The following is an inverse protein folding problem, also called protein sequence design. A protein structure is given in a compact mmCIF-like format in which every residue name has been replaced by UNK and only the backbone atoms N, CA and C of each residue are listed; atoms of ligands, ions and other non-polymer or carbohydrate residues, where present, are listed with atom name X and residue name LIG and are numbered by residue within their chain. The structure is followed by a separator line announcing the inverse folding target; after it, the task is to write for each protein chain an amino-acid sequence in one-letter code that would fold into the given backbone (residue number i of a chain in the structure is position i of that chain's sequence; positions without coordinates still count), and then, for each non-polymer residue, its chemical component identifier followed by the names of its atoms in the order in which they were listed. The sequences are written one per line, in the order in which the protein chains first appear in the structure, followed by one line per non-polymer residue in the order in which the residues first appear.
data_IF_827110682186
#
_entry.id   IF_827110682186
#
_cell.length_a   1.000
_cell.length_b   1.000
_cell.length_c   1.000
_cell.angle_alpha   90.00
_cell.angle_beta   90.00
_cell.angle_gamma   90.00
#
_symmetry.space_group_name_H-M   'P 1'
#
loop_
_entity.id
_entity.type
_entity.pdbx_description
1 polymer ?
#
# COMPACT_ATOMS: atom_id res chain seq x y z
N UNK A 1 16.20 1.49 13.86
CA UNK A 1 14.81 0.22 13.87
C UNK A 1 14.79 -0.01 15.39
N UNK A 2 13.16 -0.26 15.67
CA UNK A 2 12.67 -0.68 17.17
C UNK A 2 13.03 -2.39 16.69
N UNK A 3 13.12 -2.97 17.90
CA UNK A 3 12.93 -4.82 18.03
C UNK A 3 12.00 -4.72 16.92
N UNK A 4 10.50 -4.37 17.21
CA UNK A 4 9.09 -5.19 16.44
C UNK A 4 9.21 -4.85 15.09
N UNK A 5 10.05 -3.40 14.87
CA UNK A 5 9.97 -3.05 13.21
C UNK A 5 11.17 -4.07 12.59
N UNK A 6 12.37 -4.21 13.37
CA UNK A 6 13.21 -5.18 12.67
C UNK A 6 12.59 -6.55 12.24
N UNK A 7 11.68 -7.19 13.19
CA UNK A 7 11.07 -8.44 13.14
C UNK A 7 10.18 -8.68 11.89
N UNK A 8 9.39 -7.60 11.81
CA UNK A 8 8.32 -7.49 10.92
C UNK A 8 9.08 -7.94 9.41
N UNK A 9 10.48 -6.41 9.76
CA UNK A 9 11.01 -6.43 8.16
C UNK A 9 11.38 -7.66 7.78
N UNK A 10 12.09 -8.25 9.07
CA UNK A 10 12.72 -9.82 8.76
C UNK A 10 11.57 -11.14 7.97
N UNK A 11 10.57 -10.66 8.50
CA UNK A 11 9.36 -11.61 8.15
C UNK A 11 9.08 -11.50 6.49
N UNK A 12 8.80 -10.44 6.31
CA UNK A 12 8.48 -9.50 4.94
C UNK A 12 9.81 -10.32 3.94
N UNK A 13 10.60 -10.25 4.16
CA UNK A 13 11.94 -10.96 3.40
C UNK A 13 12.02 -11.92 3.43
N UNK A 14 11.27 -12.73 4.39
CA UNK A 14 11.13 -14.37 4.07
C UNK A 14 10.06 -15.05 3.98
N UNK A 15 9.11 -13.92 3.32
CA UNK A 15 7.84 -14.40 2.67
C UNK A 15 6.87 -15.18 3.77
N UNK A 16 7.36 -14.50 5.27
CA UNK A 16 6.21 -15.18 6.45
C UNK A 16 5.58 -14.03 7.20
N UNK A 17 5.30 -12.83 6.17
CA UNK A 17 4.87 -12.35 6.73
C UNK A 17 3.10 -12.20 6.92
N UNK A 18 2.54 -12.24 7.65
CA UNK A 18 1.36 -11.84 7.65
C UNK A 18 0.26 -10.88 7.05
N UNK A 19 -1.22 -11.21 7.17
CA UNK A 19 -1.83 -10.11 5.80
C UNK A 19 -1.68 -8.73 6.61
N UNK A 20 -1.89 -8.33 7.75
CA UNK A 20 -2.02 -7.33 8.48
C UNK A 20 -0.34 -6.53 8.31
N UNK A 21 0.78 -7.55 8.34
CA UNK A 21 2.34 -6.87 8.31
C UNK A 21 1.99 -6.51 6.67
N UNK A 22 1.61 -7.02 5.78
CA UNK A 22 1.74 -6.87 4.33
C UNK A 22 1.32 -5.34 3.97
N UNK A 23 -0.40 -5.55 4.68
CA UNK A 23 -1.26 -4.38 4.48
C UNK A 23 -0.52 -2.78 5.01
N UNK A 24 0.43 -2.93 6.15
CA UNK A 24 1.36 -1.86 6.56
C UNK A 24 2.47 -1.97 5.94
N UNK A 25 2.76 -2.48 5.00
CA UNK A 25 4.61 -2.75 4.53
C UNK A 25 4.93 -0.94 4.02
N UNK A 26 4.03 -0.76 2.74
CA UNK A 26 4.82 0.44 2.81
C UNK A 26 4.45 1.99 3.67
N UNK A 27 3.75 1.66 4.72
CA UNK A 27 4.20 2.63 5.55
C UNK A 27 5.12 2.09 6.56
N UNK A 28 5.23 1.23 6.75
CA UNK A 28 6.54 0.81 7.27
C UNK A 28 7.89 1.15 6.61
N UNK A 29 7.79 0.92 5.51
CA UNK A 29 9.48 1.49 4.79
C UNK A 29 9.15 3.00 4.75
N UNK A 30 8.46 3.87 4.65
CA UNK A 30 8.03 4.79 4.60
C UNK A 30 8.54 5.77 6.28
N UNK A 31 8.29 5.04 7.37
CA UNK A 31 8.79 5.45 8.17
C UNK A 31 10.16 5.15 8.42
N UNK A 32 11.05 4.40 7.96
CA UNK A 32 12.23 3.36 8.08
C UNK A 32 12.93 4.69 7.03
N UNK A 33 12.35 5.04 5.97
CA UNK A 33 13.22 5.53 4.81
C UNK A 33 13.24 7.02 5.39
N UNK A 34 12.29 8.14 6.32
CA UNK A 34 12.04 9.29 6.79
C UNK A 34 12.96 9.19 7.91
N UNK A 35 13.04 7.91 8.70
CA UNK A 35 14.15 8.15 9.78
C UNK A 35 15.46 8.08 9.08
N UNK A 36 15.74 7.50 7.98
CA UNK A 36 17.49 7.04 7.68
C UNK A 36 18.04 8.36 7.28
N UNK A 37 16.97 9.04 6.33
CA UNK A 37 17.29 9.79 5.80
C UNK A 37 17.08 11.62 6.04
N UNK A 38 16.06 11.55 7.36
CA UNK A 38 15.62 12.36 8.07
C UNK A 38 15.09 13.55 7.09
N UNK A 39 14.20 12.94 5.98
CA UNK A 39 13.42 13.79 5.27
C UNK A 39 12.04 12.94 4.67
N UNK A 40 10.88 13.67 4.56
CA UNK A 40 9.89 13.17 3.76
C UNK A 40 10.05 12.31 2.63
N UNK A 41 9.23 11.36 2.72
CA UNK A 41 8.84 10.14 1.73
C UNK A 41 8.45 10.81 0.26
N UNK A 42 8.29 10.62 -0.70
CA UNK A 42 7.72 10.46 -2.23
C UNK A 42 7.30 9.36 -2.48
N UNK A 43 6.48 8.95 -2.33
CA UNK A 43 5.55 7.56 -2.65
C UNK A 43 4.84 7.92 -4.50
N UNK A 44 5.07 7.19 -5.69
CA UNK A 44 5.05 6.90 -6.81
C UNK A 44 4.61 6.02 -6.82
N UNK A 45 3.38 5.42 -7.07
CA UNK A 45 2.83 4.10 -7.61
C UNK A 45 2.08 4.17 -9.41
N UNK A 46 3.10 3.69 -10.01
CA UNK A 46 2.67 3.70 -11.02
C UNK A 46 1.79 2.30 -11.94
N UNK A 47 0.64 3.04 -12.39
CA UNK A 47 -0.36 1.28 -12.95
C UNK A 47 -1.10 0.81 -11.61
N UNK A 48 -1.39 1.36 -10.74
CA UNK A 48 -2.09 1.32 -9.40
C UNK A 48 -3.44 0.05 -10.02
N UNK A 49 -4.08 0.59 -11.08
CA UNK A 49 -5.08 -0.53 -11.65
C UNK A 49 -5.06 -1.57 -12.39
N UNK A 50 -3.46 -1.83 -12.80
CA UNK A 50 -3.48 -3.16 -13.48
C UNK A 50 -3.93 -4.58 -12.78
N UNK A 51 -3.49 -4.29 -11.04
CA UNK A 51 -4.17 -5.70 -10.50
C UNK A 51 -5.38 -6.00 -10.55
N UNK A 52 -6.41 -4.95 -10.39
CA UNK A 52 -7.79 -4.49 -10.84
C UNK A 52 -7.94 -5.16 -11.99
N UNK A 53 -7.55 -4.75 -13.73
CA UNK A 53 -7.96 -5.14 -14.68
C UNK A 53 -7.69 -7.02 -14.67
N UNK A 54 -6.30 -7.07 -13.99
CA UNK A 54 -6.13 -8.27 -13.85
C UNK A 54 -7.57 -9.76 -12.96
N UNK A 55 -7.89 -9.24 -11.61
CA UNK A 55 -8.63 -9.70 -11.22
C UNK A 55 -9.67 -9.87 -11.98
N UNK A 56 -9.88 -8.66 -12.53
CA UNK A 56 -11.46 -8.36 -13.46
C UNK A 56 -11.66 -9.66 -13.97
N UNK A 57 -10.67 -10.01 -14.93
CA UNK A 57 -10.44 -11.16 -16.08
C UNK A 57 -10.85 -12.48 -15.71
N UNK A 58 -9.55 -12.46 -14.22
CA UNK A 58 -9.36 -13.61 -13.58
C UNK A 58 -10.59 -13.97 -12.47
N UNK A 59 -11.47 -13.05 -12.55
CA UNK A 59 -12.67 -13.49 -11.84
C UNK A 59 -12.98 -13.53 -10.47
N UNK A 60 -11.65 -12.67 -9.74
CA UNK A 60 -11.44 -12.38 -8.49
C UNK A 60 -11.81 -10.79 -7.92
N UNK A 61 -12.55 -9.88 -8.84
CA UNK A 61 -12.41 -8.36 -8.28
C UNK A 61 -12.69 -8.27 -7.25
N UNK A 62 -13.76 -8.95 -6.14
CA UNK A 62 -14.13 -8.30 -5.49
C UNK A 62 -13.15 -8.61 -4.06
N UNK A 63 -12.79 -9.65 -4.28
CA UNK A 63 -11.28 -10.01 -3.24
C UNK A 63 -10.86 -8.89 -3.63
N UNK A 64 -9.70 -8.72 -4.84
CA UNK A 64 -8.82 -7.75 -5.29
C UNK A 64 -9.12 -6.26 -4.67
N UNK A 65 -10.68 -5.24 -4.69
CA UNK A 65 -11.02 -4.17 -4.25
C UNK A 65 -10.93 -4.34 -3.78
N UNK A 66 -11.52 -4.95 -1.95
CA UNK A 66 -11.39 -4.83 -0.91
C UNK A 66 -9.92 -5.40 -0.52
N UNK A 67 -8.78 -5.82 -0.61
CA UNK A 67 -7.80 -5.98 -0.22
C UNK A 67 -6.62 -4.54 -0.66
N UNK A 68 -6.97 -4.18 -2.10
CA UNK A 68 -6.24 -2.58 -2.63
C UNK A 68 -6.83 -1.44 -1.18
N UNK A 69 -8.17 -1.68 -1.73
CA UNK A 69 -8.64 -0.63 -0.81
C UNK A 69 -8.28 -0.54 0.75
N UNK A 70 -7.74 -1.71 1.34
CA UNK A 70 -7.43 -1.51 2.88
C UNK A 70 -5.33 -1.64 2.43
N UNK A 71 -5.21 -2.12 2.08
CA UNK A 71 -3.68 -1.83 1.62
C UNK A 71 -3.46 -0.33 1.61
N UNK A 72 -4.08 0.52 0.16
CA UNK A 72 -3.87 1.97 0.10
C UNK A 72 -4.48 2.71 1.32
N UNK A 73 -5.48 2.21 1.58
CA UNK A 73 -6.17 2.41 2.70
C UNK A 73 -5.08 2.85 4.17
N UNK A 74 -4.72 2.02 4.58
CA UNK A 74 -3.46 1.96 5.25
C UNK A 74 -2.19 2.51 5.09
N UNK A 75 -1.70 2.21 3.78
CA UNK A 75 -0.59 2.87 3.49
C UNK A 75 -0.60 4.44 3.55
N UNK A 76 -1.72 5.02 2.86
CA UNK A 76 -1.98 6.71 3.16
C UNK A 76 -2.85 7.28 4.37
N UNK A 77 -3.32 6.02 5.35
CA UNK A 77 -3.81 7.10 6.35
C UNK A 77 -3.03 6.97 7.26
N UNK A 78 -3.00 8.41 7.88
CA UNK A 78 -2.74 8.90 9.19
C UNK A 78 -0.43 8.29 9.01
N UNK A 79 -0.05 8.36 7.95
CA UNK A 79 1.16 8.65 7.28
C UNK A 79 1.65 9.80 7.33
N UNK A 80 2.12 10.00 8.39
CA UNK A 80 2.98 11.47 8.34
C UNK A 80 4.38 11.92 7.86
N UNK A 81 5.03 10.22 7.37
CA UNK A 81 6.01 10.20 6.66
C UNK A 81 6.11 9.92 5.39
N UNK A 82 4.83 10.14 4.77
CA UNK A 82 4.73 10.85 3.11
C UNK A 82 4.49 12.34 3.14
N UNK A 83 5.52 12.94 2.00
CA UNK A 83 5.42 14.17 1.64
C UNK A 83 4.42 14.94 0.28
N UNK A 84 4.38 13.37 -0.36
CA UNK A 84 3.68 13.80 -1.55
C UNK A 84 3.60 11.86 -2.26
N UNK A 85 2.32 11.63 -2.80
CA UNK A 85 1.91 10.36 -3.61
C UNK A 85 1.22 10.45 -4.92
N UNK A 86 2.06 10.04 -5.90
CA UNK A 86 1.68 9.89 -7.01
C UNK A 86 1.05 8.84 -7.73
N UNK A 87 -0.14 8.62 -8.32
CA UNK A 87 -0.53 7.51 -8.79
C UNK A 87 -0.98 7.59 -10.16
N UNK A 88 -0.13 6.62 -10.77
CA UNK A 88 -0.86 6.54 -12.25
C UNK A 88 -1.78 5.34 -12.67
N UNK A 89 -2.63 5.33 -13.66
CA UNK A 89 -3.36 4.33 -13.89
C UNK A 89 -4.08 5.08 -15.31
N UNK A 90 -5.38 3.77 -15.74
CA UNK A 90 -5.85 4.07 -16.80
C UNK A 90 -7.50 4.17 -16.44
N UNK A 91 -7.74 3.74 -15.41
CA UNK A 91 -8.95 3.23 -14.87
C UNK A 91 -9.81 4.15 -14.33
N UNK A 92 -10.86 5.07 -14.35
CA UNK A 92 -11.11 6.00 -13.36
C UNK A 92 -12.29 4.82 -12.58
N UNK A 93 -12.73 4.16 -13.19
CA UNK A 93 -13.41 3.01 -12.38
C UNK A 93 -13.16 2.66 -11.43
N UNK A 94 -12.13 1.90 -11.73
CA UNK A 94 -10.89 1.28 -10.31
C UNK A 94 -10.46 2.02 -9.19
N UNK A 95 -9.78 3.48 -9.67
CA UNK A 95 -9.94 4.39 -8.96
C UNK A 95 -10.92 4.57 -7.97
N UNK A 96 -12.18 4.79 -8.54
CA UNK A 96 -13.75 5.35 -7.74
C UNK A 96 -13.88 3.78 -6.30
N UNK A 97 -14.08 2.75 -7.20
CA UNK A 97 -13.87 1.59 -6.20
C UNK A 97 -12.57 1.08 -5.20
N UNK A 98 -11.59 2.22 -5.49
CA UNK A 98 -10.18 1.62 -4.20
C UNK A 98 -10.53 3.02 -3.34
N UNK A 99 -10.94 4.12 -3.95
CA UNK A 99 -10.61 5.13 -3.03
C UNK A 99 -11.65 6.14 -2.81
N UNK A 100 -13.08 5.44 -2.81
CA UNK A 100 -14.19 6.21 -2.65
C UNK A 100 -14.48 5.82 -1.11
N UNK A 101 -14.85 7.22 -0.57
CA UNK A 101 -15.41 7.02 0.67
C UNK A 101 -16.31 6.62 0.66
N UNK A 102 -16.71 5.47 1.65
CA UNK A 102 -17.74 4.73 2.37
C UNK A 102 -18.88 5.42 2.67
N UNK A 103 -19.64 5.73 2.47
CA UNK A 103 -21.06 6.51 3.02
C UNK A 103 -21.88 5.35 4.07
#
# INVERSE_FOLDING_TARGET
MSDGEKETYNRMLSAKANEMEILNSVKLLSKLLCNYYNKPVMLFIDEYDVPIQTAYVEKYYEQAIKFLKAFYGNTFKDNSYLEKTVLTGVSRVAKESIFSRSK
#
